data_IF_278791306997
#
_entry.id   IF_278791306997
#
_cell.length_a   1.000
_cell.length_b   1.000
_cell.length_c   1.000
_cell.angle_alpha   90.00
_cell.angle_beta   90.00
_cell.angle_gamma   90.00
#
_symmetry.space_group_name_H-M   'P 1'
#
loop_
_entity.id
_entity.type
_entity.pdbx_description
1 polymer ?
#
# COMPACT_ATOMS: atom_id res chain seq x y z
N UNK A 1 -12.14 -48.76 41.43
CA UNK A 1 -11.36 -49.97 40.86
C UNK A 1 -10.59 -50.64 41.85
N UNK A 2 -10.61 -51.11 43.03
CA UNK A 2 -9.95 -51.66 44.18
C UNK A 2 -9.18 -52.88 43.22
N UNK A 3 -8.15 -53.40 43.63
CA UNK A 3 -7.54 -54.27 43.20
C UNK A 3 -5.98 -54.32 44.79
N UNK A 4 -6.96 -55.49 45.49
CA UNK A 4 -6.47 -56.21 46.39
C UNK A 4 -5.23 -57.21 45.93
N UNK A 5 -3.97 -57.44 46.03
CA UNK A 5 -3.64 -58.05 47.65
C UNK A 5 -3.05 -59.62 47.47
N UNK A 6 -2.32 -59.89 47.49
CA UNK A 6 -1.42 -61.18 48.27
C UNK A 6 -0.20 -60.83 49.11
N UNK A 7 -0.34 -60.70 50.42
CA UNK A 7 0.32 -61.10 51.22
C UNK A 7 0.05 -62.60 51.67
N UNK A 8 1.22 -63.67 50.79
CA UNK A 8 1.35 -64.94 51.76
C UNK A 8 2.36 -65.00 52.68
N UNK A 9 1.67 -65.14 54.20
CA UNK A 9 1.71 -64.90 55.25
C UNK A 9 1.98 -66.71 54.52
N UNK A 10 3.24 -67.00 55.49
CA UNK A 10 3.88 -68.29 54.91
C UNK A 10 3.64 -69.26 57.16
N UNK A 11 3.38 -70.11 57.18
CA UNK A 11 2.93 -70.91 58.23
C UNK A 11 4.57 -70.19 59.53
N UNK A 12 4.29 -69.69 60.67
CA UNK A 12 5.25 -70.03 61.80
C UNK A 12 5.04 -71.74 62.33
N UNK A 13 6.31 -72.36 61.92
CA UNK A 13 6.35 -73.73 62.57
C UNK A 13 7.09 -73.34 63.68
N UNK A 14 6.84 -73.00 64.95
CA UNK A 14 7.38 -73.41 66.21
C UNK A 14 7.75 -74.84 66.57
N UNK A 15 8.94 -75.10 66.34
CA UNK A 15 9.78 -76.51 66.17
C UNK A 15 10.86 -75.92 67.28
N UNK A 16 10.54 -76.34 68.71
CA UNK A 16 11.45 -76.24 70.14
C UNK A 16 12.60 -77.08 69.13
N UNK A 17 14.40 -76.94 70.13
CA UNK A 17 15.18 -77.74 70.24
C UNK A 17 15.83 -77.92 69.01
N UNK A 18 16.77 -77.14 68.49
CA UNK A 18 18.24 -77.78 67.80
C UNK A 18 19.53 -77.15 67.99
N UNK A 19 20.26 -77.93 68.55
CA UNK A 19 21.52 -77.31 69.04
C UNK A 19 22.02 -76.35 67.70
N UNK A 20 22.28 -75.11 67.79
CA UNK A 20 23.18 -74.45 67.50
C UNK A 20 23.97 -75.02 66.37
N UNK A 21 24.59 -75.36 65.13
CA UNK A 21 25.72 -75.21 64.35
C UNK A 21 26.14 -74.14 63.99
N UNK A 22 27.52 -74.26 64.02
CA UNK A 22 27.87 -73.23 63.72
C UNK A 22 28.59 -72.21 62.25
N UNK A 23 28.12 -73.43 61.27
CA UNK A 23 28.03 -73.61 59.84
C UNK A 23 26.16 -72.54 59.25
N UNK A 24 24.98 -72.88 60.27
CA UNK A 24 23.95 -72.03 59.67
C UNK A 24 24.37 -70.26 59.60
N UNK A 25 25.01 -69.77 61.07
CA UNK A 25 25.05 -68.22 61.19
C UNK A 25 25.95 -67.47 59.98
N UNK A 26 27.01 -68.56 59.35
CA UNK A 26 27.71 -67.83 58.39
C UNK A 26 26.98 -67.92 57.48
N UNK A 27 26.60 -68.21 56.40
CA UNK A 27 25.31 -68.38 55.92
C UNK A 27 24.23 -67.25 55.37
N UNK A 28 23.52 -67.51 56.91
CA UNK A 28 22.56 -65.97 57.39
C UNK A 28 23.25 -64.88 57.40
N UNK A 29 24.70 -64.34 57.36
CA UNK A 29 25.15 -63.35 57.20
C UNK A 29 25.92 -62.54 56.11
N UNK A 30 26.18 -64.15 54.97
CA UNK A 30 26.34 -63.52 53.57
C UNK A 30 25.09 -63.12 52.58
N UNK A 31 23.78 -64.08 53.50
CA UNK A 31 22.51 -63.40 52.65
C UNK A 31 22.37 -62.11 52.95
N UNK A 32 22.58 -61.98 54.09
CA UNK A 32 22.20 -60.44 54.92
C UNK A 32 22.95 -59.37 54.34
N UNK A 33 24.50 -59.51 53.97
CA UNK A 33 24.95 -58.77 53.01
C UNK A 33 24.76 -58.77 51.65
N UNK A 34 24.33 -59.67 51.10
CA UNK A 34 23.65 -59.52 49.88
C UNK A 34 22.64 -58.95 49.81
N UNK A 35 21.89 -58.87 50.59
CA UNK A 35 20.79 -58.17 50.42
C UNK A 35 20.72 -56.70 50.91
N UNK A 36 21.62 -56.52 51.31
CA UNK A 36 22.04 -55.05 52.09
C UNK A 36 22.97 -54.26 50.34
N UNK A 37 23.56 -55.30 49.61
CA UNK A 37 24.17 -55.28 48.80
C UNK A 37 22.92 -55.20 47.61
N UNK A 38 22.08 -55.73 47.22
CA UNK A 38 21.30 -55.63 46.61
C UNK A 38 20.53 -54.02 46.73
N UNK A 39 19.93 -53.74 47.46
CA UNK A 39 19.26 -53.02 48.39
C UNK A 39 19.98 -51.49 47.96
N UNK A 40 21.66 -51.19 48.42
CA UNK A 40 22.58 -50.18 48.11
C UNK A 40 22.27 -49.90 46.23
N UNK A 41 22.03 -51.06 46.00
CA UNK A 41 21.79 -51.19 44.18
C UNK A 41 20.86 -50.82 43.71
N UNK A 42 19.37 -50.75 44.25
CA UNK A 42 18.49 -50.41 44.22
C UNK A 42 17.66 -49.28 44.50
N UNK A 43 18.54 -48.65 45.28
CA UNK A 43 18.78 -46.86 45.68
C UNK A 43 19.60 -46.01 44.59
N UNK A 44 20.74 -46.98 44.31
CA UNK A 44 21.46 -46.06 43.29
C UNK A 44 20.93 -46.08 42.07
N UNK A 45 19.96 -47.38 41.78
CA UNK A 45 19.24 -47.22 40.77
C UNK A 45 17.93 -46.41 40.76
N UNK A 46 17.27 -45.78 41.42
CA UNK A 46 16.82 -45.50 42.10
C UNK A 46 16.84 -43.63 41.91
N UNK A 47 18.23 -43.87 42.11
CA UNK A 47 18.43 -42.10 41.94
C UNK A 47 19.20 -41.81 40.72
N UNK A 48 19.63 -42.88 39.82
CA UNK A 48 19.97 -42.86 38.23
C UNK A 48 18.79 -42.49 37.86
N UNK A 49 17.58 -43.06 37.82
CA UNK A 49 16.41 -42.75 37.39
C UNK A 49 15.77 -41.65 37.24
N UNK A 50 15.52 -41.16 38.60
CA UNK A 50 15.13 -39.66 39.05
C UNK A 50 16.12 -38.26 38.35
N UNK A 51 17.36 -39.10 38.06
CA UNK A 51 18.01 -37.81 37.74
C UNK A 51 17.90 -37.91 36.24
N UNK A 52 17.74 -39.08 35.13
CA UNK A 52 17.44 -39.26 33.69
C UNK A 52 15.81 -38.18 34.20
N UNK A 53 14.60 -38.48 34.56
CA UNK A 53 13.10 -37.66 34.59
C UNK A 53 13.52 -36.65 35.02
N UNK A 54 14.43 -36.06 35.49
CA UNK A 54 14.94 -34.33 36.13
C UNK A 54 15.25 -33.96 34.74
N UNK A 55 16.62 -34.31 34.12
CA UNK A 55 17.34 -34.11 33.02
C UNK A 55 15.99 -33.99 31.71
N UNK A 56 15.04 -35.22 31.33
CA UNK A 56 13.99 -34.91 30.43
C UNK A 56 13.21 -34.02 30.94
N UNK A 57 13.05 -33.71 32.20
CA UNK A 57 11.83 -32.52 32.11
C UNK A 57 12.61 -31.11 31.90
N UNK A 58 13.65 -31.00 32.49
CA UNK A 58 14.88 -29.56 32.11
C UNK A 58 14.78 -29.70 30.55
N UNK A 59 14.98 -30.63 29.83
CA UNK A 59 15.15 -30.49 28.17
C UNK A 59 13.97 -29.90 27.47
N UNK A 60 12.33 -30.45 28.05
CA UNK A 60 11.17 -30.71 27.67
C UNK A 60 11.22 -28.78 28.27
N UNK A 61 11.26 -28.47 28.83
CA UNK A 61 11.37 -27.04 29.43
C UNK A 61 11.58 -26.36 28.77
N UNK A 62 12.81 -26.47 28.19
CA UNK A 62 13.91 -25.64 27.35
C UNK A 62 13.78 -25.89 25.88
N UNK A 63 13.00 -26.91 25.57
CA UNK A 63 12.36 -26.89 24.05
C UNK A 63 11.24 -25.83 24.07
N UNK A 64 10.54 -25.95 25.13
CA UNK A 64 8.95 -25.06 25.03
C UNK A 64 9.40 -23.76 25.53
N UNK A 65 10.67 -22.80 25.96
CA UNK A 65 11.17 -21.70 26.06
C UNK A 65 11.62 -21.34 24.40
N UNK A 66 12.08 -22.52 24.28
CA UNK A 66 12.75 -21.93 22.71
C UNK A 66 11.36 -21.61 21.79
N UNK A 67 10.24 -22.38 21.92
CA UNK A 67 8.79 -22.27 21.17
C UNK A 67 8.15 -20.74 21.60
N UNK A 68 8.18 -20.60 22.55
CA UNK A 68 7.60 -19.36 23.51
C UNK A 68 8.46 -17.97 22.61
N UNK A 69 9.92 -18.53 22.50
CA UNK A 69 10.62 -16.92 21.79
C UNK A 69 10.66 -16.93 20.53
N UNK A 70 10.51 -18.15 19.53
CA UNK A 70 10.50 -18.47 18.33
C UNK A 70 9.00 -17.88 18.28
N UNK A 71 8.16 -17.95 18.73
CA UNK A 71 6.35 -17.67 18.40
C UNK A 71 6.66 -15.80 18.78
N UNK A 72 7.26 -15.17 19.65
CA UNK A 72 7.38 -13.79 20.05
C UNK A 72 8.16 -13.36 19.16
N UNK A 73 9.30 -14.06 18.47
CA UNK A 73 9.73 -13.37 16.92
C UNK A 73 9.21 -13.48 15.97
N UNK A 74 8.36 -14.32 15.90
CA UNK A 74 7.25 -14.14 14.60
C UNK A 74 6.44 -13.47 14.58
N UNK A 75 5.66 -13.14 15.79
CA UNK A 75 4.59 -11.74 16.09
C UNK A 75 5.00 -10.86 16.28
N UNK A 76 6.41 -10.63 16.64
CA UNK A 76 7.36 -9.15 16.49
C UNK A 76 7.96 -9.09 15.09
N UNK A 77 7.78 -9.69 14.60
CA UNK A 77 8.03 -9.56 12.30
C UNK A 77 7.06 -9.68 11.88
N UNK A 78 5.63 -10.02 12.08
CA UNK A 78 4.62 -9.79 11.56
C UNK A 78 4.20 -8.09 11.93
N UNK A 79 4.02 -7.86 13.48
CA UNK A 79 4.21 -6.23 13.66
C UNK A 79 4.43 -5.89 12.83
N UNK A 80 6.12 -5.18 12.48
CA UNK A 80 6.64 -4.46 12.21
C UNK A 80 5.99 -4.60 10.41
N UNK A 81 6.06 -5.51 9.94
CA UNK A 81 5.18 -6.12 8.68
C UNK A 81 4.15 -5.34 8.48
N UNK A 82 3.11 -5.52 9.26
CA UNK A 82 2.04 -4.74 9.38
C UNK A 82 2.13 -2.86 9.37
N UNK A 83 2.96 -2.75 10.16
CA UNK A 83 3.69 -1.42 10.39
C UNK A 83 4.10 -0.56 8.97
N UNK A 84 5.28 -1.27 8.33
CA UNK A 84 5.31 -1.30 7.30
C UNK A 84 3.88 -0.81 6.53
N UNK A 85 3.52 -2.21 6.10
CA UNK A 85 2.25 -2.26 5.07
C UNK A 85 1.18 -1.02 5.35
N UNK A 86 0.78 -0.41 6.27
CA UNK A 86 -0.12 0.32 6.53
C UNK A 86 0.92 2.08 6.46
N UNK A 87 2.11 1.99 6.42
CA UNK A 87 2.91 3.18 5.96
C UNK A 87 2.86 3.61 4.45
N UNK A 88 3.28 2.19 3.64
CA UNK A 88 2.67 2.43 1.87
C UNK A 88 1.92 2.65 1.81
N UNK A 89 0.48 2.10 2.39
CA UNK A 89 -0.85 2.34 1.83
C UNK A 89 -0.62 3.93 2.27
N UNK A 90 -0.60 4.62 3.58
CA UNK A 90 -0.70 6.04 3.46
C UNK A 90 -0.21 6.56 2.07
N UNK A 91 1.11 6.07 1.59
CA UNK A 91 2.24 7.44 0.96
C UNK A 91 1.58 6.85 -0.39
N UNK A 92 0.74 5.64 -0.33
CA UNK A 92 0.08 5.25 -1.93
C UNK A 92 -1.57 6.44 -2.34
N UNK A 93 -2.31 6.50 -0.64
CA UNK A 93 -3.11 7.26 -0.58
C UNK A 93 -2.75 9.11 -0.70
N UNK A 94 -2.17 9.01 -0.46
CA UNK A 94 -1.62 10.69 -0.58
C UNK A 94 -1.12 10.75 -1.69
N UNK A 95 -0.20 9.52 -2.68
CA UNK A 95 0.31 10.04 -4.03
C UNK A 95 -0.75 10.35 -4.84
N UNK A 96 -1.94 9.03 -4.88
CA UNK A 96 -3.36 9.38 -5.44
C UNK A 96 -4.26 10.64 -5.54
N UNK A 97 -4.07 11.25 -4.25
CA UNK A 97 -4.88 12.37 -3.56
C UNK A 97 -4.38 13.83 -4.20
N UNK A 98 -2.52 13.67 -4.72
CA UNK A 98 -1.51 14.47 -5.11
C UNK A 98 -1.97 14.47 -6.97
N UNK A 99 -1.60 13.15 -7.03
CA UNK A 99 -2.32 13.10 -8.71
C UNK A 99 -3.45 14.12 -8.92
N UNK A 100 -4.55 13.37 -7.69
CA UNK A 100 -6.29 13.89 -8.40
C UNK A 100 -6.11 15.39 -7.76
N UNK A 101 -5.81 15.97 -7.49
CA UNK A 101 -5.62 17.30 -7.21
C UNK A 101 -4.78 18.22 -8.50
N UNK A 102 -3.53 17.29 -9.12
CA UNK A 102 -2.95 17.87 -9.98
C UNK A 102 -3.20 17.89 -11.39
N UNK A 103 -4.28 17.04 -11.69
CA UNK A 103 -5.43 16.77 -12.99
C UNK A 103 -6.47 17.78 -13.00
N UNK A 104 -6.96 17.50 -11.53
CA UNK A 104 -8.25 18.97 -11.68
C UNK A 104 -7.53 20.13 -11.80
N UNK A 105 -6.49 20.56 -11.08
CA UNK A 105 -5.76 21.83 -11.89
C UNK A 105 -5.22 21.82 -13.52
N UNK A 106 -5.05 20.81 -14.15
CA UNK A 106 -4.40 20.75 -15.23
C UNK A 106 -5.80 21.11 -15.91
N UNK A 107 -7.04 20.13 -15.57
CA UNK A 107 -8.53 20.44 -16.64
C UNK A 107 -8.67 22.00 -16.59
N UNK A 108 -8.58 22.54 -15.10
CA UNK A 108 -9.20 24.26 -15.14
C UNK A 108 -8.62 24.60 -16.33
N UNK A 109 -6.56 24.64 -15.80
CA UNK A 109 -5.88 25.18 -17.10
C UNK A 109 -6.41 25.19 -18.15
N UNK A 110 -6.86 24.39 -19.09
CA UNK A 110 -7.20 24.18 -20.21
C UNK A 110 -9.01 24.54 -20.74
N UNK A 111 -9.73 24.38 -19.46
CA UNK A 111 -11.13 24.90 -19.54
C UNK A 111 -11.21 26.60 -19.50
N UNK A 112 -10.03 27.29 -18.65
CA UNK A 112 -9.89 28.69 -18.77
C UNK A 112 -9.24 28.95 -20.05
N UNK A 113 -8.04 28.10 -20.85
CA UNK A 113 -7.35 28.48 -21.97
C UNK A 113 -8.86 28.07 -23.13
N UNK A 114 -9.67 27.08 -23.32
CA UNK A 114 -10.86 27.45 -24.01
C UNK A 114 -11.89 28.11 -23.93
N UNK A 115 -12.03 28.63 -22.84
CA UNK A 115 -12.93 30.09 -23.14
C UNK A 115 -12.36 30.97 -23.43
N UNK A 116 -10.96 31.33 -23.28
CA UNK A 116 -10.21 32.60 -23.40
C UNK A 116 -9.94 32.45 -25.34
N UNK A 117 -9.93 30.93 -25.41
CA UNK A 117 -9.37 30.94 -26.78
C UNK A 117 -11.51 31.50 -27.87
N UNK A 118 -12.64 30.52 -27.28
CA UNK A 118 -13.75 30.84 -27.40
C UNK A 118 -14.02 32.25 -27.93
N UNK A 119 -13.87 33.23 -26.64
CA UNK A 119 -14.27 34.70 -26.59
C UNK A 119 -13.04 35.50 -27.74
N UNK A 120 -11.53 35.41 -27.79
CA UNK A 120 -10.86 35.30 -28.70
C UNK A 120 -10.97 35.44 -30.08
N UNK A 121 -11.90 34.27 -30.27
CA UNK A 121 -12.28 34.04 -31.27
C UNK A 121 -14.14 34.82 -32.14
N UNK A 122 -14.26 34.91 -31.09
CA UNK A 122 -15.84 35.82 -31.42
C UNK A 122 -15.27 36.98 -31.27
N UNK A 123 -14.33 37.72 -30.81
CA UNK A 123 -14.03 39.24 -30.87
C UNK A 123 -13.77 39.57 -32.43
N UNK A 124 -12.57 38.02 -32.81
CA UNK A 124 -12.19 38.31 -34.42
C UNK A 124 -12.98 38.31 -35.46
N UNK A 125 -13.87 37.35 -35.01
CA UNK A 125 -15.22 37.06 -36.03
C UNK A 125 -16.04 38.73 -36.18
N UNK A 126 -16.35 38.90 -34.75
CA UNK A 126 -16.93 40.43 -34.65
C UNK A 126 -16.31 41.44 -35.58
N UNK A 127 -14.89 41.50 -35.20
CA UNK A 127 -13.89 42.67 -36.25
C UNK A 127 -13.79 42.22 -37.62
N UNK A 128 -14.09 41.09 -37.90
CA UNK A 128 -14.24 40.51 -39.09
C UNK A 128 -15.85 40.93 -40.04
N UNK A 129 -16.22 40.83 -39.48
CA UNK A 129 -18.35 41.35 -39.87
C UNK A 129 -18.04 42.89 -39.51
N UNK A 130 -17.42 43.48 -38.82
CA UNK A 130 -17.55 45.09 -38.69
C UNK A 130 -16.55 45.55 -40.10
N UNK A 131 -15.53 44.82 -40.59
CA UNK A 131 -14.98 45.40 -41.55
C UNK A 131 -15.45 44.76 -42.92
N UNK A 132 -16.16 43.80 -43.03
CA UNK A 132 -16.88 43.40 -44.28
C UNK A 132 -18.68 42.86 -43.48
N UNK A 133 -19.65 43.59 -43.53
CA UNK A 133 -21.13 43.41 -42.84
C UNK A 133 -21.50 41.54 -43.31
N UNK A 134 -21.16 41.26 -45.03
CA UNK A 134 -21.29 39.85 -45.51
C UNK A 134 -19.89 39.08 -45.74
N UNK A 135 -19.12 39.19 -44.34
CA UNK A 135 -18.41 38.23 -44.26
C UNK A 135 -18.58 36.96 -44.04
N UNK A 136 -19.66 36.63 -43.42
CA UNK A 136 -20.36 35.24 -42.68
C UNK A 136 -20.65 34.34 -43.94
N UNK A 137 -21.35 35.21 -44.83
CA UNK A 137 -22.13 34.54 -45.90
C UNK A 137 -21.15 34.19 -46.88
N UNK A 138 -20.01 35.24 -46.92
CA UNK A 138 -18.93 34.75 -48.09
C UNK A 138 -18.15 33.51 -47.91
N UNK A 139 -17.93 33.63 -46.23
CA UNK A 139 -16.92 32.84 -45.64
C UNK A 139 -17.79 31.38 -46.15
N UNK A 140 -19.23 31.34 -45.20
CA UNK A 140 -19.72 30.20 -45.91
C UNK A 140 -20.02 29.40 -46.88
N UNK A 141 -20.65 30.56 -48.19
CA UNK A 141 -20.35 29.78 -49.07
C UNK A 141 -18.84 29.82 -50.15
N UNK A 142 -17.49 30.85 -49.31
CA UNK A 142 -16.30 29.89 -49.69
C UNK A 142 -15.94 28.34 -49.03
N UNK A 143 -16.54 28.15 -47.85
CA UNK A 143 -16.66 26.88 -47.41
C UNK A 143 -17.48 25.96 -47.84
N UNK A 144 -18.27 25.83 -48.48
CA UNK A 144 -19.27 25.34 -49.58
C UNK A 144 -18.65 25.10 -50.83
N UNK A 145 -17.97 25.77 -51.14
CA UNK A 145 -17.21 25.62 -52.17
C UNK A 145 -15.89 24.79 -52.28
N UNK A 146 -15.16 25.13 -51.11
CA UNK A 146 -13.86 24.60 -50.78
C UNK A 146 -14.46 22.90 -50.62
N UNK A 147 -15.45 22.86 -49.90
CA UNK A 147 -16.16 20.95 -49.54
C UNK A 147 -16.37 20.75 -50.74
N UNK A 148 -17.15 20.94 -51.97
CA UNK A 148 -17.40 20.66 -52.94
C UNK A 148 -16.14 20.60 -53.98
N UNK A 149 -15.32 21.16 -53.81
CA UNK A 149 -14.06 21.13 -55.01
C UNK A 149 -13.30 20.32 -54.37
N UNK A 150 -13.25 20.47 -53.00
CA UNK A 150 -12.17 19.05 -52.06
C UNK A 150 -12.73 17.57 -52.78
N UNK A 151 -11.87 16.54 -53.11
CA UNK A 151 -12.28 15.11 -53.79
C UNK A 151 -12.49 14.83 -51.79
N UNK A 152 -13.19 13.56 -52.41
CA UNK A 152 -13.48 13.09 -50.98
C UNK A 152 -11.41 11.93 -50.14
N UNK A 153 -11.26 12.77 -49.36
CA UNK A 153 -9.91 12.65 -48.99
C UNK A 153 -10.78 12.07 -47.67
N UNK A 154 -10.33 10.33 -48.04
CA UNK A 154 -10.30 9.99 -46.18
C UNK A 154 -10.09 10.49 -45.23
N UNK A 155 -10.86 10.94 -44.34
CA UNK A 155 -10.28 11.54 -43.38
C UNK A 155 -9.51 11.00 -42.35
N UNK A 156 -8.07 11.35 -42.67
CA UNK A 156 -7.06 10.01 -42.45
C UNK A 156 -6.53 10.92 -40.26
N UNK A 157 -7.15 11.67 -40.39
CA UNK A 157 -6.78 12.92 -38.91
C UNK A 157 -7.56 11.81 -37.90
N UNK A 158 -8.75 11.28 -38.05
CA UNK A 158 -9.55 10.74 -37.17
C UNK A 158 -9.35 9.30 -36.80
N UNK A 159 -8.19 8.52 -37.52
CA UNK A 159 -7.30 6.92 -37.08
C UNK A 159 -7.09 6.91 -36.10
N UNK A 160 -6.04 8.37 -35.81
CA UNK A 160 -5.30 7.93 -34.57
C UNK A 160 -6.22 8.73 -33.22
N UNK A 161 -7.47 8.91 -33.54
CA UNK A 161 -8.45 9.32 -31.89
C UNK A 161 -9.03 8.44 -31.51
N UNK A 162 -9.23 8.23 -29.92
CA UNK A 162 -9.52 6.87 -29.37
C UNK A 162 -10.95 6.86 -29.93
N UNK A 163 -11.47 5.56 -30.52
CA UNK A 163 -12.52 5.19 -30.60
C UNK A 163 -13.50 4.94 -29.10
N UNK A 164 -14.70 5.93 -29.16
CA UNK A 164 -15.62 6.09 -27.82
C UNK A 164 -16.04 4.84 -28.14
N UNK A 165 -16.20 4.56 -26.67
CA UNK A 165 -16.86 2.71 -26.39
C UNK A 165 -18.44 2.79 -26.77
N UNK A 166 -18.80 4.24 -26.77
CA UNK A 166 -20.25 4.41 -26.89
C UNK A 166 -20.83 5.33 -28.47
N UNK A 167 -19.70 5.67 -29.01
CA UNK A 167 -20.16 6.58 -30.06
C UNK A 167 -20.81 5.59 -31.32
N UNK A 168 -21.98 6.10 -31.71
CA UNK A 168 -22.65 5.34 -32.89
C UNK A 168 -21.78 5.56 -34.29
N UNK A 169 -21.73 4.75 -34.89
CA UNK A 169 -21.34 5.28 -36.33
C UNK A 169 -22.13 6.00 -36.93
N UNK A 170 -21.92 7.28 -37.06
CA UNK A 170 -22.68 8.47 -38.18
C UNK A 170 -22.41 8.25 -39.27
N UNK A 171 -23.05 7.13 -39.78
CA UNK A 171 -22.58 6.55 -41.49
C UNK A 171 -23.70 7.97 -41.87
N UNK A 172 -22.85 9.09 -42.64
CA UNK A 172 -23.34 10.02 -43.45
C UNK A 172 -23.83 8.96 -44.89
N UNK A 173 -25.35 9.29 -45.11
CA UNK A 173 -25.67 8.77 -46.25
C UNK A 173 -25.29 9.34 -47.45
N UNK A 174 -24.48 8.57 -47.89
CA UNK A 174 -24.37 8.98 -49.21
C UNK A 174 -25.04 8.55 -50.04
N UNK A 175 -25.64 9.28 -50.70
CA UNK A 175 -27.00 8.15 -52.26
C UNK A 175 -26.65 7.33 -52.20
N UNK A 176 -27.27 6.24 -51.97
CA UNK A 176 -27.61 4.89 -51.96
C UNK A 176 -28.38 3.68 -51.26
N UNK A 177 -29.27 2.91 -51.87
CA UNK A 177 -30.20 2.05 -51.28
C UNK A 177 -30.21 1.65 -49.98
N UNK A 178 -30.49 1.48 -49.07
CA UNK A 178 -30.31 0.99 -47.53
C UNK A 178 -29.80 -0.09 -47.35
N UNK A 179 -28.27 -0.65 -47.13
CA UNK A 179 -28.65 -2.24 -46.95
C UNK A 179 -29.02 -2.36 -45.75
N UNK A 180 -29.61 -2.57 -44.99
CA UNK A 180 -30.07 -3.45 -43.52
C UNK A 180 -29.33 -4.37 -42.89
N UNK A 181 -28.34 -4.32 -42.53
CA UNK A 181 -27.25 -5.24 -41.91
C UNK A 181 -26.04 -4.83 -40.94
N UNK A 182 -26.73 -4.14 -39.82
CA UNK A 182 -26.33 -3.66 -38.63
C UNK A 182 -26.46 -4.66 -37.79
N UNK A 183 -25.44 -5.83 -37.87
CA UNK A 183 -25.13 -7.06 -37.31
C UNK A 183 -23.68 -6.69 -37.19
N UNK A 184 -23.36 -6.06 -35.87
CA UNK A 184 -22.16 -6.14 -35.59
C UNK A 184 -21.26 -6.56 -34.99
N UNK A 185 -21.24 -7.90 -35.36
CA UNK A 185 -20.04 -8.55 -34.92
C UNK A 185 -18.53 -8.18 -34.20
N UNK A 186 -18.67 -7.84 -33.22
CA UNK A 186 -17.32 -7.01 -32.97
C UNK A 186 -16.09 -8.53 -32.58
N UNK A 187 -15.61 -8.57 -33.64
CA UNK A 187 -14.04 -9.28 -33.51
C UNK A 187 -13.26 -8.46 -33.05
N UNK A 188 -12.25 -8.92 -31.78
CA UNK A 188 -11.19 -8.61 -31.11
C UNK A 188 -10.04 -8.29 -31.91
N UNK A 189 -9.62 -7.23 -32.48
CA UNK A 189 -8.36 -6.87 -33.27
C UNK A 189 -7.56 -6.36 -32.18
N UNK A 190 -6.36 -7.29 -31.87
CA UNK A 190 -4.83 -7.24 -31.38
C UNK A 190 -4.25 -5.95 -32.24
N UNK A 191 -4.32 -4.89 -31.35
CA UNK A 191 -3.09 -3.52 -31.81
C UNK A 191 -1.96 -4.27 -32.52
N UNK A 192 -1.68 -3.85 -33.84
CA UNK A 192 -0.75 -3.86 -34.53
C UNK A 192 0.58 -2.62 -33.65
N UNK A 193 1.54 -2.91 -33.19
CA UNK A 193 2.47 -2.09 -32.92
C UNK A 193 2.85 -1.70 -33.82
N UNK A 194 2.92 -0.71 -34.28
CA UNK A 194 3.93 0.90 -35.77
C UNK A 194 5.06 0.38 -35.32
N UNK A 195 5.80 -0.18 -36.24
CA UNK A 195 7.17 0.30 -36.36
C UNK A 195 7.27 1.71 -36.51
N UNK A 196 8.35 2.09 -35.60
CA UNK A 196 9.10 3.53 -35.85
C UNK A 196 10.08 4.00 -36.69
N UNK A 197 9.23 5.07 -38.11
CA UNK A 197 10.28 5.45 -38.88
C UNK A 197 10.84 6.14 -38.19
N UNK A 198 12.12 5.95 -38.92
CA UNK A 198 13.71 6.50 -38.61
C UNK A 198 13.26 7.51 -39.81
N UNK A 199 12.80 8.80 -39.31
CA UNK A 199 13.28 10.33 -39.42
C UNK A 199 14.04 10.44 -38.99
N UNK A 200 15.08 10.75 -39.70
CA UNK A 200 16.61 11.60 -39.26
C UNK A 200 15.63 13.20 -38.59
N UNK A 201 15.90 13.30 -37.06
CA UNK A 201 14.97 14.55 -36.52
C UNK A 201 16.10 16.06 -37.44
N UNK A 202 15.09 16.85 -38.27
CA UNK A 202 15.56 18.35 -38.26
C UNK A 202 16.25 18.45 -37.31
N UNK A 203 17.43 19.18 -37.40
CA UNK A 203 18.16 20.18 -36.21
C UNK A 203 17.93 21.41 -35.68
N UNK A 204 16.60 21.58 -36.18
CA UNK A 204 15.27 22.93 -35.72
C UNK A 204 14.61 22.45 -34.45
N UNK A 205 14.16 20.86 -35.37
CA UNK A 205 13.18 20.07 -34.16
C UNK A 205 13.37 19.72 -33.17
N UNK A 206 14.87 19.92 -33.44
CA UNK A 206 15.88 18.76 -31.63
C UNK A 206 15.77 20.27 -31.39
N UNK A 207 16.04 21.18 -31.51
CA UNK A 207 16.19 22.90 -30.75
C UNK A 207 15.27 22.98 -30.03
N UNK A 208 14.38 23.14 -31.15
CA UNK A 208 12.82 23.66 -30.43
C UNK A 208 12.18 22.62 -29.06
N UNK A 209 12.62 21.19 -29.50
CA UNK A 209 11.90 20.23 -28.33
C UNK A 209 12.86 20.51 -26.97
N UNK A 210 14.27 20.59 -27.20
CA UNK A 210 15.09 21.35 -26.40
C UNK A 210 14.88 22.65 -25.53
N UNK A 211 14.42 23.64 -26.06
CA UNK A 211 14.30 24.92 -25.72
C UNK A 211 12.96 24.66 -24.73
N UNK A 212 11.94 23.64 -25.26
CA UNK A 212 10.24 23.91 -24.42
C UNK A 212 10.81 22.93 -23.36
N UNK A 213 11.79 21.72 -23.29
CA UNK A 213 11.81 20.69 -22.35
C UNK A 213 12.51 21.70 -20.96
N UNK A 214 13.51 22.88 -21.69
CA UNK A 214 13.90 24.02 -20.81
C UNK A 214 13.10 24.65 -20.07
N UNK A 215 11.97 25.63 -20.55
CA UNK A 215 11.14 26.33 -19.99
C UNK A 215 10.32 25.76 -19.57
N UNK A 216 10.06 24.23 -19.88
CA UNK A 216 8.83 23.34 -18.89
C UNK A 216 9.60 23.14 -17.42
N UNK A 217 11.36 22.95 -17.31
CA UNK A 217 11.79 22.53 -15.96
C UNK A 217 11.95 23.96 -15.32
N UNK A 218 11.72 25.09 -15.85
CA UNK A 218 12.14 26.61 -15.32
C UNK A 218 10.40 26.61 -14.57
N UNK A 219 9.24 26.49 -15.27
CA UNK A 219 8.03 26.60 -14.59
C UNK A 219 7.75 25.28 -13.36
N UNK A 220 8.42 24.28 -13.42
CA UNK A 220 8.26 23.27 -12.09
C UNK A 220 9.38 23.67 -11.56
N UNK A 221 10.47 24.50 -11.46
CA UNK A 221 10.90 24.88 -10.57
C UNK A 221 10.43 26.21 -9.95
N UNK A 222 9.91 26.80 -10.53
CA UNK A 222 9.05 28.29 -10.07
C UNK A 222 7.87 27.84 -9.24
N UNK A 223 7.27 26.77 -9.62
CA UNK A 223 6.02 26.02 -9.14
C UNK A 223 6.23 25.37 -7.75
N UNK A 224 7.87 24.63 -7.59
CA UNK A 224 7.95 24.39 -6.72
C UNK A 224 8.04 25.46 -5.74
N UNK A 225 9.06 26.69 -5.60
CA UNK A 225 9.32 27.60 -5.06
C UNK A 225 8.39 28.28 -4.44
N UNK A 226 7.09 28.65 -5.45
CA UNK A 226 5.93 29.04 -4.61
C UNK A 226 5.32 28.09 -3.91
N UNK A 227 5.47 26.76 -3.74
CA UNK A 227 5.11 26.44 -2.99
C UNK A 227 5.81 26.36 -1.41
N UNK A 228 6.86 25.90 -1.65
CA UNK A 228 7.93 26.42 -0.30
C UNK A 228 7.69 27.79 0.26
N UNK A 229 7.73 28.85 -0.64
CA UNK A 229 7.17 29.97 0.37
C UNK A 229 6.10 30.05 0.73
N UNK A 230 4.88 29.44 0.24
CA UNK A 230 3.53 29.43 0.33
C UNK A 230 3.67 29.19 1.60
N UNK A 231 4.42 27.68 2.04
CA UNK A 231 4.36 26.57 3.28
C UNK A 231 5.33 27.39 4.27
N UNK A 232 6.03 27.88 4.18
CA UNK A 232 6.68 29.14 4.92
C UNK A 232 5.90 30.07 5.56
N UNK A 233 5.50 30.95 4.57
CA UNK A 233 4.49 32.04 4.95
C UNK A 233 3.03 31.44 6.01
N UNK A 234 2.67 30.51 5.77
CA UNK A 234 1.90 29.95 6.64
C UNK A 234 2.47 29.19 8.05
N UNK A 235 3.44 28.44 7.68
CA UNK A 235 4.02 28.46 9.34
C UNK A 235 4.51 30.04 10.39
N UNK A 236 4.70 30.74 9.18
CA UNK A 236 5.53 32.01 9.86
C UNK A 236 3.62 32.75 10.50
N UNK A 237 2.69 32.32 9.58
CA UNK A 237 1.55 32.73 10.32
C UNK A 237 0.81 32.06 11.57
N UNK A 238 1.05 30.85 11.47
CA UNK A 238 0.71 29.75 12.62
C UNK A 238 1.62 29.83 14.37
N UNK A 239 2.62 30.69 13.71
CA UNK A 239 4.12 31.13 15.07
C UNK A 239 3.36 32.30 15.49
N UNK A 240 2.84 33.23 14.62
CA UNK A 240 2.90 34.48 14.98
C UNK A 240 1.42 34.57 16.11
N UNK A 241 0.10 33.40 15.29
CA UNK A 241 -0.70 33.04 16.14
C UNK A 241 -0.80 32.38 17.27
N UNK A 242 0.17 31.82 18.09
CA UNK A 242 0.74 31.58 18.66
C UNK A 242 1.24 32.05 19.90
N UNK A 243 1.84 33.35 19.37
CA UNK A 243 2.87 33.99 19.85
C UNK A 243 1.61 34.90 20.28
N UNK A 244 0.94 35.23 20.00
CA UNK A 244 -0.66 36.54 20.04
C UNK A 244 -1.05 35.12 21.16
N UNK A 245 -1.47 34.09 21.10
CA UNK A 245 -2.41 33.37 22.13
C UNK A 245 -1.43 33.28 23.34
N UNK A 246 0.17 33.07 23.56
CA UNK A 246 0.78 33.10 24.63
C UNK A 246 0.55 34.54 25.01
N UNK A 247 0.71 35.37 24.55
CA UNK A 247 0.45 37.02 25.46
C UNK A 247 -1.09 37.37 25.53
N UNK A 248 -1.36 37.09 25.35
CA UNK A 248 -3.22 36.57 25.68
C UNK A 248 -3.34 36.64 27.03
N UNK A 249 -2.44 34.97 26.94
CA UNK A 249 -2.66 34.23 28.41
C UNK A 249 -1.95 34.91 29.45
N UNK A 250 -0.55 35.25 29.09
CA UNK A 250 0.02 35.85 30.16
C UNK A 250 -0.33 37.85 30.76
N UNK A 251 -1.40 37.84 29.84
CA UNK A 251 -2.06 39.45 30.11
C UNK A 251 -3.40 38.63 30.51
N UNK A 252 -3.84 37.95 31.19
CA UNK A 252 -4.87 37.68 31.78
C UNK A 252 -6.22 37.94 30.91
N UNK A 253 -5.76 38.01 29.95
CA UNK A 253 -7.36 38.19 28.80
C UNK A 253 -8.12 37.00 28.79
N UNK A 254 -7.48 35.81 28.93
CA UNK A 254 -8.01 34.49 28.52
C UNK A 254 -7.39 33.47 29.72
N UNK A 255 -8.89 32.78 29.99
CA UNK A 255 -8.30 31.51 31.16
C UNK A 255 -7.85 30.15 30.67
N UNK A 256 -6.93 29.58 31.76
CA UNK A 256 -6.13 28.29 31.20
C UNK A 256 -6.62 27.29 30.65
N UNK A 257 -8.35 27.54 30.47
CA UNK A 257 -8.92 26.44 29.43
C UNK A 257 -9.09 26.79 28.14
N UNK A 258 -9.53 27.81 28.04
CA UNK A 258 -9.45 28.61 26.67
C UNK A 258 -8.29 28.37 25.73
N UNK A 259 -7.03 29.09 26.58
CA UNK A 259 -5.62 28.76 26.37
C UNK A 259 -5.38 27.32 25.73
N UNK A 260 -5.85 25.95 26.42
CA UNK A 260 -5.46 24.68 26.14
C UNK A 260 -6.41 24.46 24.58
N UNK A 261 -7.59 24.56 24.64
CA UNK A 261 -8.72 24.55 23.72
C UNK A 261 -8.06 25.11 22.50
N UNK A 262 -7.57 26.72 22.33
CA UNK A 262 -7.31 27.40 21.62
C UNK A 262 -6.14 26.80 20.73
N UNK A 263 -5.33 26.44 21.97
CA UNK A 263 -4.15 25.84 21.52
C UNK A 263 -4.42 24.41 20.45
N UNK A 264 -5.00 23.38 20.78
CA UNK A 264 -5.27 22.28 20.28
C UNK A 264 -6.15 22.91 19.32
N UNK A 265 -7.19 23.80 18.93
CA UNK A 265 -7.30 24.18 17.51
C UNK A 265 -6.47 24.38 16.56
N UNK A 266 -5.75 25.65 17.02
CA UNK A 266 -4.59 25.89 15.83
C UNK A 266 -3.28 24.76 15.71
N UNK A 267 -3.53 23.66 17.05
CA UNK A 267 -2.21 22.17 16.71
C UNK A 267 -3.12 21.57 15.49
N UNK A 268 -4.72 21.62 15.49
CA UNK A 268 -5.45 20.70 14.27
C UNK A 268 -5.49 21.67 13.30
N UNK A 269 -4.73 22.04 12.87
CA UNK A 269 -4.55 23.02 11.65
C UNK A 269 -6.30 23.82 10.99
N UNK A 270 -7.37 24.13 11.89
CA UNK A 270 -8.47 24.41 11.19
C UNK A 270 -8.34 26.47 11.49
#
# INVERSE_FOLDING_TARGET
>A
LVISGWLVCSPLTIGADRPANPTDTANQQQVRQEALRMAKERERAGKLAFDVIKQSYQAKRRALDGLLAAARAKQQKIATLATAAKKRQEEIDFAKARALAETQLIAKIISERQAAEELAVTEVIRQLEQENPNFREEALRLAKQNAEQGQAESVTDLLDLPVLNNALPMTYHQGGAPRDNLVAKISPTRPRVAQPTQNNPDQQAVERAVKQRLALRKVTDIARQVKTRQAEETRKSMETRRQELIDLYKQDKITASEYYRRRHLLDQGQ
#
